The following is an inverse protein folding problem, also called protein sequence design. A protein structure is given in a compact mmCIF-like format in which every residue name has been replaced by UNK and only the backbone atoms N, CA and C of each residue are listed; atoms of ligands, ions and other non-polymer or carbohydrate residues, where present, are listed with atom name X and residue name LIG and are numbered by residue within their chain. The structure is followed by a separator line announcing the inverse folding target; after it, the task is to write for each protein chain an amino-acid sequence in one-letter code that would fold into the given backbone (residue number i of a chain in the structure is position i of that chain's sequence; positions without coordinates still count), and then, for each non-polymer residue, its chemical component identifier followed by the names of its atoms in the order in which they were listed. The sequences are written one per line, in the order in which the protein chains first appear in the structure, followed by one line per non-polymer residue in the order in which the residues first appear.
data_IF_966611953706
#
_entry.id   IF_966611953706
#
_cell.length_a   1.000
_cell.length_b   1.000
_cell.length_c   1.000
_cell.angle_alpha   90.00
_cell.angle_beta   90.00
_cell.angle_gamma   90.00
#
_symmetry.space_group_name_H-M   'P 1'
#
loop_
_entity.id
_entity.type
_entity.pdbx_description
1 polymer ?
#
# COMPACT_ATOMS: atom_id res chain seq x y z
N UNK A 1 30.69 -18.31 -60.61
CA UNK A 1 29.97 -17.13 -60.02
C UNK A 1 30.40 -17.45 -58.56
N UNK A 2 30.83 -17.63 -57.73
CA UNK A 2 30.82 -16.05 -56.71
C UNK A 2 29.60 -16.22 -55.50
N UNK A 3 30.22 -17.00 -54.46
CA UNK A 3 30.18 -16.16 -53.27
C UNK A 3 29.42 -15.36 -52.56
N UNK A 4 29.56 -15.36 -51.15
CA UNK A 4 28.43 -14.75 -50.26
C UNK A 4 27.26 -14.99 -50.02
N UNK A 5 26.70 -15.14 -48.76
CA UNK A 5 27.04 -15.34 -47.54
C UNK A 5 26.22 -16.32 -46.60
N UNK A 6 27.17 -17.47 -46.03
CA UNK A 6 27.97 -17.39 -44.60
C UNK A 6 27.19 -16.28 -43.60
N UNK A 7 26.89 -16.82 -42.00
CA UNK A 7 26.63 -16.15 -41.13
C UNK A 7 25.27 -15.98 -41.19
N UNK A 8 24.52 -16.02 -39.87
CA UNK A 8 24.63 -16.81 -38.38
C UNK A 8 23.53 -17.72 -38.02
N UNK A 9 23.49 -18.72 -37.73
CA UNK A 9 22.75 -19.68 -36.81
C UNK A 9 23.65 -20.43 -35.86
N UNK A 10 24.10 -19.69 -35.19
CA UNK A 10 24.80 -20.11 -33.75
C UNK A 10 24.58 -18.97 -32.57
N UNK A 11 23.78 -18.25 -31.83
CA UNK A 11 24.51 -17.57 -30.72
C UNK A 11 22.92 -17.46 -29.35
N UNK A 12 22.24 -18.50 -29.57
CA UNK A 12 21.23 -18.37 -28.21
C UNK A 12 22.05 -19.64 -27.64
N UNK A 13 23.51 -19.61 -27.08
CA UNK A 13 23.60 -20.46 -25.94
C UNK A 13 24.11 -20.11 -25.33
N UNK A 14 23.99 -19.78 -23.96
CA UNK A 14 24.81 -19.43 -23.02
C UNK A 14 25.79 -18.16 -22.81
N UNK A 15 24.53 -16.69 -22.21
CA UNK A 15 25.58 -15.68 -21.37
C UNK A 15 24.70 -15.54 -19.98
N UNK A 16 25.00 -16.88 -19.10
CA UNK A 16 25.12 -16.41 -17.59
C UNK A 16 26.70 -15.67 -17.36
N UNK A 17 26.55 -14.49 -17.04
CA UNK A 17 27.90 -13.60 -17.55
C UNK A 17 27.93 -13.25 -15.95
N UNK A 18 28.68 -14.48 -15.25
CA UNK A 18 28.97 -13.61 -13.17
C UNK A 18 30.03 -12.35 -13.82
N UNK A 19 29.45 -11.89 -13.45
CA UNK A 19 30.05 -10.36 -12.60
C UNK A 19 29.92 -9.98 -11.25
N UNK A 20 30.48 -11.02 -10.20
CA UNK A 20 31.15 -10.27 -9.27
C UNK A 20 32.48 -10.96 -9.04
N UNK A 21 33.48 -10.26 -9.46
CA UNK A 21 35.29 -10.43 -8.52
C UNK A 21 35.13 -9.04 -8.51
N UNK A 22 35.38 -8.56 -7.57
CA UNK A 22 35.93 -7.67 -6.62
C UNK A 22 36.31 -7.76 -5.71
N UNK A 23 38.23 -8.42 -5.71
CA UNK A 23 39.31 -8.23 -4.74
C UNK A 23 39.49 -7.23 -3.73
N UNK A 24 39.16 -7.29 -2.78
CA UNK A 24 40.15 -6.38 -1.69
C UNK A 24 39.12 -6.37 -0.26
N UNK A 25 40.17 -7.30 0.60
CA UNK A 25 39.88 -6.86 2.02
C UNK A 25 41.02 -6.12 2.32
N UNK A 26 40.71 -5.73 3.73
CA UNK A 26 40.45 -5.70 4.71
C UNK A 26 39.33 -5.09 6.13
N UNK A 27 38.49 -5.92 6.47
CA UNK A 27 38.15 -5.31 7.89
C UNK A 27 37.64 -3.90 8.12
N UNK A 28 36.05 -3.82 7.71
CA UNK A 28 35.50 -2.99 8.68
C UNK A 28 34.29 -3.79 8.83
N UNK A 29 33.59 -4.28 10.10
CA UNK A 29 31.99 -4.55 9.46
C UNK A 29 31.15 -3.64 8.46
N UNK A 30 31.05 -4.28 7.26
CA UNK A 30 29.83 -4.00 6.80
C UNK A 30 28.66 -4.62 7.32
N UNK A 31 28.16 -3.11 7.72
CA UNK A 31 26.22 -3.52 7.78
C UNK A 31 25.59 -3.59 6.38
N UNK A 32 24.85 -5.18 6.45
CA UNK A 32 24.36 -5.61 5.38
C UNK A 32 23.57 -4.13 4.92
N UNK A 33 23.96 -3.70 3.93
CA UNK A 33 22.96 -2.62 3.33
C UNK A 33 21.46 -3.51 2.56
N UNK A 34 20.88 -3.79 3.25
CA UNK A 34 19.79 -4.66 2.51
C UNK A 34 19.19 -3.89 1.38
N UNK A 35 19.97 -3.64 -0.14
CA UNK A 35 19.77 -3.17 -1.15
C UNK A 35 18.49 -3.49 -1.93
N UNK A 36 17.67 -3.69 -1.17
CA UNK A 36 16.31 -4.12 -1.73
C UNK A 36 15.60 -2.65 -2.36
N UNK A 37 15.09 -2.66 -3.02
CA UNK A 37 14.42 -1.52 -3.50
C UNK A 37 13.13 -1.07 -2.27
N UNK A 38 12.89 0.29 -1.99
CA UNK A 38 12.26 0.58 -0.74
C UNK A 38 10.87 0.44 -1.88
N UNK A 39 9.97 -0.23 -1.27
CA UNK A 39 8.49 -0.51 -1.38
C UNK A 39 7.67 0.41 -0.67
N UNK A 40 6.89 1.49 -1.98
CA UNK A 40 5.99 2.20 -1.63
C UNK A 40 4.90 1.38 -1.81
N UNK A 41 3.74 2.07 -0.61
CA UNK A 41 2.41 2.07 -0.73
C UNK A 41 1.52 2.76 -0.47
N UNK A 42 0.02 2.76 -1.05
CA UNK A 42 -0.69 4.15 -0.90
C UNK A 42 -1.93 3.31 0.06
N UNK A 43 -2.51 4.23 0.76
CA UNK A 43 -3.34 4.60 1.90
C UNK A 43 -4.51 4.86 1.56
N UNK A 44 -5.78 4.36 1.29
CA UNK A 44 -7.35 5.35 0.15
C UNK A 44 -8.21 5.18 1.69
N UNK A 45 -8.96 5.65 1.55
CA UNK A 45 -10.38 5.68 2.10
C UNK A 45 -11.24 5.62 1.54
N UNK A 46 -12.36 4.88 1.83
CA UNK A 46 -13.89 4.70 1.58
C UNK A 46 -15.10 4.81 2.40
N UNK A 47 -16.09 5.42 2.16
CA UNK A 47 -16.66 5.35 3.12
C UNK A 47 -17.82 4.41 2.80
N UNK A 48 -17.79 3.43 4.00
CA UNK A 48 -19.29 2.86 4.09
C UNK A 48 -20.70 2.71 5.22
N UNK A 49 -21.53 2.45 3.95
CA UNK A 49 -22.78 1.87 4.35
C UNK A 49 -23.61 0.84 5.48
N UNK A 50 -24.38 0.18 5.57
CA UNK A 50 -25.23 -0.39 6.12
C UNK A 50 -24.92 -1.95 5.66
N UNK A 51 -24.41 -2.15 3.96
CA UNK A 51 -24.12 -2.91 3.66
C UNK A 51 -23.25 -2.76 3.10
N UNK A 52 -22.37 -4.41 3.11
CA UNK A 52 -20.70 -4.39 2.61
C UNK A 52 -20.79 -3.86 1.46
N UNK A 53 -21.62 -3.62 0.44
CA UNK A 53 -21.90 -3.22 -0.65
C UNK A 53 -21.87 -1.67 -1.06
N UNK A 54 -22.16 -1.28 0.14
CA UNK A 54 -22.95 0.47 -0.06
C UNK A 54 -21.56 0.85 0.35
N UNK A 55 -20.78 1.14 -1.04
CA UNK A 55 -19.26 1.81 -0.53
C UNK A 55 -18.95 2.79 -1.85
N UNK A 56 -18.70 3.96 -0.85
CA UNK A 56 -17.92 5.13 -1.53
C UNK A 56 -16.89 5.11 -1.36
N UNK A 57 -16.25 5.67 -2.11
CA UNK A 57 -14.90 5.91 -2.27
C UNK A 57 -14.15 7.42 -2.16
N UNK A 58 -13.47 7.91 -1.04
CA UNK A 58 -13.06 9.30 -1.03
C UNK A 58 -12.96 9.84 -1.84
N UNK A 59 -13.25 11.06 -1.95
CA UNK A 59 -12.86 11.89 -3.42
C UNK A 59 -10.86 11.59 -3.77
N UNK A 60 -10.74 11.16 -2.89
CA UNK A 60 -8.87 11.05 -2.78
C UNK A 60 -8.90 9.58 -4.25
N UNK A 61 -9.29 8.61 -3.32
CA UNK A 61 -9.47 7.43 -3.68
C UNK A 61 -10.06 7.25 -5.06
N UNK A 62 -11.16 8.12 -5.17
CA UNK A 62 -12.07 8.11 -6.71
C UNK A 62 -11.12 9.24 -7.96
N UNK A 63 -10.07 10.01 -7.49
CA UNK A 63 -9.17 10.46 -8.50
C UNK A 63 -8.06 9.70 -8.97
N UNK A 64 -7.49 9.12 -7.76
CA UNK A 64 -6.52 8.04 -8.10
C UNK A 64 -6.98 6.85 -8.87
N UNK A 65 -8.04 6.07 -8.69
CA UNK A 65 -9.12 5.10 -9.70
C UNK A 65 -9.11 5.73 -10.96
N UNK A 66 -9.17 6.94 -11.21
CA UNK A 66 -9.44 7.24 -12.64
C UNK A 66 -8.62 7.67 -13.17
N UNK A 67 -7.70 8.30 -12.72
CA UNK A 67 -6.08 8.11 -13.38
C UNK A 67 -5.65 7.09 -13.96
N UNK A 68 -6.02 5.82 -13.20
CA UNK A 68 -5.46 4.43 -13.27
C UNK A 68 -5.84 3.59 -14.35
N UNK A 69 -7.32 4.66 -14.61
CA UNK A 69 -8.40 4.36 -15.17
C UNK A 69 -9.11 2.28 -14.89
N UNK A 70 -9.13 2.45 -13.45
CA UNK A 70 -9.63 1.21 -12.62
C UNK A 70 -10.95 1.76 -12.12
N UNK A 71 -11.61 0.60 -12.36
CA UNK A 71 -13.12 0.67 -11.48
C UNK A 71 -13.30 -0.18 -9.88
N UNK A 72 -12.68 1.01 -9.55
CA UNK A 72 -12.33 0.98 -7.48
C UNK A 72 -13.65 0.68 -7.27
N UNK A 73 -14.70 1.37 -7.48
CA UNK A 73 -16.28 1.63 -7.04
C UNK A 73 -17.34 -0.24 -7.39
N UNK A 74 -16.55 -0.18 -8.59
CA UNK A 74 -17.38 -1.97 -9.10
C UNK A 74 -16.55 -2.49 -8.51
N UNK A 75 -15.42 -3.08 -8.01
CA UNK A 75 -14.47 -4.14 -7.33
C UNK A 75 -14.52 -3.85 -5.98
N UNK A 76 -15.06 -2.77 -5.53
CA UNK A 76 -15.41 -2.51 -3.74
C UNK A 76 -17.15 -3.25 -3.45
N UNK A 77 -17.87 -2.71 -4.47
CA UNK A 77 -19.13 -3.25 -4.53
C UNK A 77 -20.09 -4.02 -4.95
N UNK A 78 -18.79 -4.72 -5.42
CA UNK A 78 -19.58 -6.25 -6.35
C UNK A 78 -18.95 -7.59 -5.55
N UNK A 79 -17.41 -7.31 -5.68
CA UNK A 79 -16.72 -8.67 -5.26
C UNK A 79 -16.55 -9.14 -4.10
N UNK A 80 -15.95 -7.79 -3.39
CA UNK A 80 -14.86 -7.63 -2.39
C UNK A 80 -15.33 -6.83 -0.99
N UNK A 81 -16.63 -6.65 -1.36
CA UNK A 81 -17.37 -5.81 -0.26
C UNK A 81 -16.79 -4.80 0.80
N UNK A 82 -16.71 -3.74 1.53
CA UNK A 82 -16.05 -3.37 2.65
C UNK A 82 -16.85 -3.02 3.63
N UNK A 83 -16.51 -3.21 5.19
CA UNK A 83 -16.99 -2.69 6.22
C UNK A 83 -16.20 -1.67 6.82
N UNK A 84 -16.33 -1.28 7.76
CA UNK A 84 -16.04 -0.08 8.87
C UNK A 84 -14.29 -1.01 9.50
N UNK A 85 -13.24 -0.15 9.35
CA UNK A 85 -12.35 -0.71 9.96
C UNK A 85 -11.77 -1.75 8.77
N UNK A 86 -12.37 -2.72 8.25
CA UNK A 86 -11.95 -3.40 7.14
C UNK A 86 -10.90 -2.53 5.85
N UNK A 87 -10.16 -3.51 5.25
CA UNK A 87 -9.12 -2.85 4.54
C UNK A 87 -8.94 -3.93 3.43
N UNK A 88 -9.03 -3.76 2.10
CA UNK A 88 -9.03 -4.28 0.87
C UNK A 88 -7.61 -3.76 0.44
N UNK A 89 -6.48 -4.80 0.14
CA UNK A 89 -5.49 -4.57 -0.54
C UNK A 89 -5.24 -4.91 -2.20
N UNK A 90 -4.80 -4.10 -3.07
CA UNK A 90 -4.55 -4.31 -4.58
C UNK A 90 -3.26 -4.09 -4.97
N UNK A 91 -2.57 -5.07 -5.30
CA UNK A 91 -1.01 -5.04 -6.07
C UNK A 91 -0.76 -4.73 -6.98
N UNK A 92 0.19 -4.29 -6.94
CA UNK A 92 0.70 -3.50 -8.68
C UNK A 92 -0.58 -2.97 -9.61
N UNK A 93 -1.27 -2.41 -8.62
CA UNK A 93 -2.04 -1.46 -9.84
C UNK A 93 -1.59 -0.50 -10.49
N UNK A 94 0.20 0.20 -9.92
CA UNK A 94 0.15 1.11 -11.10
C UNK A 94 2.07 1.01 -10.52
N UNK A 95 2.58 0.83 -11.12
CA UNK A 95 4.21 1.58 -11.19
C UNK A 95 5.00 2.09 -9.99
N UNK A 96 4.37 2.96 -9.29
CA UNK A 96 4.44 4.01 -8.70
C UNK A 96 4.48 3.04 -7.13
N UNK A 97 3.49 2.78 -6.92
CA UNK A 97 2.75 1.76 -5.51
C UNK A 97 3.21 0.09 -5.96
N UNK A 98 3.89 -0.67 -4.72
CA UNK A 98 3.53 -1.83 -5.30
C UNK A 98 2.05 -2.08 -4.58
N UNK A 99 1.85 -2.09 -3.51
CA UNK A 99 0.12 -2.27 -3.06
C UNK A 99 -0.31 -0.85 -2.51
N UNK A 100 -1.59 -0.85 -2.86
CA UNK A 100 -2.46 0.10 -3.14
C UNK A 100 -3.55 -0.31 -2.30
N UNK A 101 -3.74 -0.07 -0.52
CA UNK A 101 -4.85 -0.20 0.52
C UNK A 101 -6.11 0.53 0.48
N UNK A 102 -6.92 0.59 0.36
CA UNK A 102 -8.10 1.17 0.92
C UNK A 102 -9.46 0.51 1.57
N UNK A 103 -9.37 1.71 3.07
CA UNK A 103 -9.85 1.25 3.89
C UNK A 103 -11.23 2.05 4.57
N UNK A 104 -12.12 0.82 5.09
CA UNK A 104 -13.38 1.60 5.36
C UNK A 104 -13.58 2.34 6.69
N UNK A 105 -14.15 3.86 6.33
CA UNK A 105 -13.57 4.70 7.30
C UNK A 105 -15.23 5.22 8.00
N UNK A 106 -16.56 3.86 8.08
CA UNK A 106 -17.57 3.95 8.54
C UNK A 106 -18.36 4.77 7.56
N UNK A 107 -19.77 5.51 8.55
CA UNK A 107 -20.91 5.95 7.76
C UNK A 107 -20.15 7.12 7.08
N UNK A 108 -20.39 7.67 6.24
CA UNK A 108 -20.06 8.81 5.27
C UNK A 108 -20.82 10.26 6.29
N UNK A 109 -20.08 10.94 6.75
CA UNK A 109 -21.09 11.93 7.40
C UNK A 109 -22.24 13.31 6.44
N UNK A 110 -22.21 12.60 5.66
CA UNK A 110 -23.42 13.37 4.85
C UNK A 110 -23.27 15.18 4.72
N UNK A 111 -24.33 15.43 3.80
CA UNK A 111 -24.22 17.04 4.02
C UNK A 111 -25.37 17.51 4.87
N UNK A 112 -26.42 16.56 5.18
CA UNK A 112 -27.12 17.76 6.15
C UNK A 112 -28.22 16.32 6.66
N UNK A 113 -28.82 16.45 7.76
CA UNK A 113 -29.79 15.95 8.62
C UNK A 113 -29.21 15.29 10.34
N UNK A 114 -28.36 15.67 10.73
CA UNK A 114 -28.20 15.33 12.36
C UNK A 114 -26.73 16.07 12.78
N UNK A 115 -27.08 17.45 12.53
CA UNK A 115 -26.52 18.39 13.11
C UNK A 115 -26.38 18.52 14.86
N UNK A 116 -26.87 17.40 15.36
CA UNK A 116 -27.03 17.15 16.44
C UNK A 116 -26.48 15.88 17.14
N UNK A 117 -26.13 14.85 16.27
CA UNK A 117 -25.59 13.69 16.65
C UNK A 117 -24.37 13.13 16.32
N UNK A 118 -23.63 13.42 14.75
CA UNK A 118 -22.66 13.25 14.96
C UNK A 118 -20.94 14.07 15.38
N UNK A 119 -21.36 12.80 15.91
CA UNK A 119 -20.28 13.24 17.23
C UNK A 119 -18.76 13.25 16.54
N UNK A 120 -18.14 14.85 16.42
CA UNK A 120 -16.97 14.50 15.61
C UNK A 120 -16.15 13.56 16.25
N UNK A 121 -15.93 13.86 17.90
CA UNK A 121 -14.73 12.74 18.36
C UNK A 121 -15.21 11.14 17.43
N UNK A 122 -16.31 10.25 17.04
CA UNK A 122 -16.51 9.64 16.28
C UNK A 122 -16.61 9.65 15.10
N UNK A 123 -16.03 10.37 14.55
CA UNK A 123 -15.90 11.01 13.08
C UNK A 123 -13.95 10.45 12.78
N UNK A 124 -13.32 10.84 13.87
CA UNK A 124 -11.91 11.05 14.26
C UNK A 124 -11.61 9.56 14.51
N UNK A 125 -12.64 9.00 15.33
CA UNK A 125 -11.93 7.64 15.54
C UNK A 125 -11.94 6.65 14.37
N UNK A 126 -12.99 6.59 13.65
CA UNK A 126 -13.26 6.16 12.30
C UNK A 126 -11.95 6.25 11.58
N UNK A 127 -11.94 7.19 11.52
CA UNK A 127 -10.49 7.83 10.09
C UNK A 127 -9.28 7.37 11.23
N UNK A 128 -8.88 7.07 12.25
CA UNK A 128 -7.80 6.31 12.79
C UNK A 128 -8.12 4.97 12.59
N UNK A 129 -8.88 4.28 12.90
CA UNK A 129 -9.35 3.02 12.84
C UNK A 129 -9.03 2.43 11.52
N UNK A 130 -9.39 3.20 10.59
CA UNK A 130 -9.28 3.30 8.89
C UNK A 130 -7.59 3.49 8.78
N UNK A 131 -7.17 4.23 8.99
CA UNK A 131 -5.62 4.42 8.80
C UNK A 131 -4.80 3.94 9.57
N UNK A 132 -5.19 3.00 10.53
CA UNK A 132 -4.15 1.89 11.41
C UNK A 132 -4.64 0.83 10.83
N UNK A 133 -5.80 0.32 10.88
CA UNK A 133 -5.87 -1.19 9.72
C UNK A 133 -5.23 -1.30 8.99
N UNK A 134 -4.89 0.05 7.62
CA UNK A 134 -4.60 -0.20 6.41
C UNK A 134 -3.32 -0.37 6.17
N UNK A 135 -2.76 0.70 7.09
CA UNK A 135 -1.36 1.26 7.53
C UNK A 135 -0.38 -0.68 7.82
N UNK A 136 -1.08 -1.08 8.95
CA UNK A 136 -0.90 -2.31 9.59
C UNK A 136 -1.16 -3.60 8.15
N UNK A 137 -2.06 -3.35 7.31
CA UNK A 137 -2.36 -4.44 6.44
C UNK A 137 -1.22 -3.79 4.99
N UNK A 138 -0.41 -2.72 5.15
CA UNK A 138 0.30 -2.25 4.28
C UNK A 138 1.71 -2.92 4.86
N UNK A 139 1.92 -2.55 6.11
CA UNK A 139 3.29 -3.17 6.74
C UNK A 139 3.31 -4.86 6.26
N UNK A 140 2.15 -5.50 6.89
CA UNK A 140 2.07 -7.07 6.85
C UNK A 140 2.77 -7.62 5.25
N UNK A 141 1.95 -6.74 4.42
CA UNK A 141 2.64 -6.86 3.02
C UNK A 141 4.01 -6.51 2.43
N UNK A 142 4.73 -6.10 3.24
CA UNK A 142 6.24 -5.72 3.32
C UNK A 142 6.49 -4.40 2.47
N UNK A 143 5.23 -3.82 3.10
CA UNK A 143 5.55 -2.21 2.33
C UNK A 143 7.12 -1.23 3.51
N UNK A 144 7.52 -0.79 2.88
CA UNK A 144 8.93 0.39 3.52
C UNK A 144 8.24 1.55 3.94
N UNK A 145 7.39 2.04 2.71
CA UNK A 145 6.70 4.07 3.08
C UNK A 145 5.93 3.31 2.48
N UNK A 146 4.91 4.55 3.13
CA UNK A 146 3.04 4.37 3.00
C UNK A 146 2.95 5.69 3.06
N UNK A 147 2.24 6.51 2.53
CA UNK A 147 1.56 7.47 1.76
C UNK A 147 0.44 7.44 1.98
N UNK A 148 -0.02 8.11 3.27
CA UNK A 148 -1.61 8.05 3.78
C UNK A 148 -2.66 9.11 3.46
N UNK A 149 -3.43 8.47 2.49
CA UNK A 149 -4.61 9.81 2.63
C UNK A 149 -5.19 10.33 4.26
N UNK A 150 -4.88 11.94 3.84
CA UNK A 150 -5.93 12.89 4.75
C UNK A 150 -7.19 12.43 4.97
N UNK A 151 -7.92 11.33 4.69
CA UNK A 151 -9.26 11.26 5.07
C UNK A 151 -10.33 12.58 5.49
N UNK A 152 -9.81 13.52 4.35
CA UNK A 152 -10.61 14.74 5.35
C UNK A 152 -10.59 15.43 6.70
N UNK A 153 -9.40 14.42 7.61
CA UNK A 153 -8.96 14.83 8.59
C UNK A 153 -7.21 14.11 8.84
N UNK A 154 -6.10 15.00 8.15
CA UNK A 154 -5.11 15.09 8.38
C UNK A 154 -4.54 14.41 9.75
N UNK A 155 -4.90 14.96 10.59
CA UNK A 155 -4.63 14.95 12.31
C UNK A 155 -5.08 13.33 12.58
N UNK A 156 -5.91 12.79 12.30
CA UNK A 156 -6.59 11.77 12.78
C UNK A 156 -6.11 9.99 12.05
N UNK A 157 -5.96 11.01 10.32
CA UNK A 157 -5.37 9.99 9.69
C UNK A 157 -4.35 9.46 9.78
N UNK A 158 -3.00 10.29 10.68
CA UNK A 158 -1.76 10.71 10.84
C UNK A 158 -1.41 9.40 11.77
N UNK A 159 -2.32 10.52 13.47
CA UNK A 159 -2.52 8.99 14.69
C UNK A 159 -2.64 8.11 14.31
N UNK A 160 -3.81 7.88 13.56
CA UNK A 160 -3.82 6.20 12.93
C UNK A 160 -3.33 5.38 12.71
N UNK A 161 -2.54 5.91 11.52
CA UNK A 161 -1.53 5.16 10.90
C UNK A 161 -0.18 4.79 11.96
N UNK A 162 0.42 5.89 12.61
CA UNK A 162 1.53 6.35 13.13
C UNK A 162 0.98 4.79 14.12
N UNK A 163 -0.39 5.00 15.25
CA UNK A 163 0.11 4.17 16.47
C UNK A 163 -0.83 2.80 15.50
N UNK A 164 -1.36 2.81 14.15
CA UNK A 164 -1.33 1.53 13.96
C UNK A 164 -0.28 0.24 13.07
N UNK A 165 1.06 1.29 13.19
CA UNK A 165 2.14 0.34 12.80
C UNK A 165 2.90 -0.23 13.75
N UNK A 166 2.74 0.69 15.22
CA UNK A 166 3.43 0.38 15.80
C UNK A 166 4.03 -1.05 16.78
N UNK A 167 4.53 -1.58 17.17
CA UNK A 167 5.06 -2.67 17.92
C UNK A 167 6.34 -2.72 18.87
N UNK A 168 5.96 -2.95 19.80
CA UNK A 168 7.29 -2.62 20.48
C UNK A 168 8.17 -3.77 21.00
N UNK A 169 9.18 -3.58 20.59
CA UNK A 169 10.47 -4.69 19.81
C UNK A 169 11.32 -4.55 20.58
N UNK A 170 11.65 -4.00 22.16
CA UNK A 170 12.67 -3.49 22.79
C UNK A 170 13.00 -5.26 23.35
N UNK A 171 12.38 -5.64 23.78
CA UNK A 171 12.35 -7.28 24.30
C UNK A 171 12.45 -8.48 23.46
N UNK A 172 12.09 -8.52 22.26
CA UNK A 172 11.95 -9.32 21.05
C UNK A 172 13.61 -9.65 20.60
N UNK A 173 13.91 -11.01 20.85
CA UNK A 173 15.20 -11.23 20.27
C UNK A 173 15.41 -11.05 18.69
N UNK A 174 16.73 -10.55 18.72
CA UNK A 174 17.29 -9.50 17.57
C UNK A 174 17.04 -9.81 16.09
N UNK A 175 17.19 -11.44 15.86
CA UNK A 175 17.01 -12.07 14.71
C UNK A 175 15.02 -12.49 14.25
N UNK A 176 14.38 -12.15 15.54
CA UNK A 176 12.77 -11.66 15.29
C UNK A 176 12.41 -10.62 15.25
N UNK A 177 13.18 -9.36 15.29
CA UNK A 177 12.54 -7.99 15.36
C UNK A 177 12.84 -8.20 13.51
N UNK A 178 11.45 -7.58 13.48
CA UNK A 178 11.06 -6.97 12.11
C UNK A 178 11.20 -5.23 11.55
#
# INVERSE_FOLDING_TARGET
MILQRVSTNFQNVLKLTIRYLSTSTPHQAAKVTNDKPVQKGLLLGAYTGCERTDVTPSPMAQRFASEINFDLKGALTGQLGLGEGEVRVFDNLTDEFRAVAVAGMGPDPGDEQDKDKGNVYQRREYIRNAAGAGARALQERGIDEIYVEHMMDGEAAAEGATLGVWIEQQFRHYEDQF
#
